data_IF_204726288546
#
_entry.id   IF_204726288546
#
_cell.length_a   1.000
_cell.length_b   1.000
_cell.length_c   1.000
_cell.angle_alpha   90.00
_cell.angle_beta   90.00
_cell.angle_gamma   90.00
#
_symmetry.space_group_name_H-M   'P 1'
#
loop_
_entity.id
_entity.type
_entity.pdbx_description
1 polymer ?
#
# COMPACT_ATOMS: atom_id res chain seq x y z
N UNK A 1 -22.33 10.41 -5.71
CA UNK A 1 -23.19 9.47 -6.89
C UNK A 1 -23.50 8.39 -5.66
N UNK A 2 -22.10 7.37 -5.32
CA UNK A 2 -22.25 6.30 -5.20
C UNK A 2 -22.18 5.81 -3.85
N UNK A 3 -22.09 6.92 -2.65
CA UNK A 3 -22.31 6.79 -1.06
C UNK A 3 -23.93 7.10 -1.11
N UNK A 4 -24.40 8.01 -2.34
CA UNK A 4 -25.68 7.80 -1.95
C UNK A 4 -26.71 6.86 -2.60
N UNK A 5 -25.78 6.07 -3.41
CA UNK A 5 -25.69 4.10 -3.90
C UNK A 5 -26.10 3.23 -2.66
N UNK A 6 -25.52 3.62 -1.90
CA UNK A 6 -25.14 2.66 -0.66
C UNK A 6 -24.18 2.12 -0.38
N UNK A 7 -22.69 2.76 -1.44
CA UNK A 7 -21.28 2.50 -1.03
C UNK A 7 -20.95 2.42 0.11
N UNK A 8 -20.53 1.78 0.73
CA UNK A 8 -20.05 1.69 2.22
C UNK A 8 -18.17 1.86 1.88
N UNK A 9 -17.40 1.49 1.01
CA UNK A 9 -16.01 1.94 0.47
C UNK A 9 -15.98 2.20 -0.86
N UNK A 10 -15.01 3.29 -0.67
CA UNK A 10 -14.14 4.44 -1.79
C UNK A 10 -12.82 3.42 -1.79
N UNK A 11 -12.55 3.09 -3.28
CA UNK A 11 -11.23 2.80 -3.87
C UNK A 11 -11.00 4.27 -4.58
N UNK A 12 -9.88 4.68 -4.13
CA UNK A 12 -9.14 5.92 -4.58
C UNK A 12 -7.87 5.22 -5.70
N UNK A 13 -8.29 5.07 -6.95
CA UNK A 13 -7.26 4.59 -7.42
C UNK A 13 -7.01 5.43 -8.74
N UNK A 14 -5.83 5.95 -9.07
CA UNK A 14 -4.91 6.29 -10.50
C UNK A 14 -3.71 5.87 -11.13
N UNK A 15 -3.21 6.39 -11.53
CA UNK A 15 -1.96 5.81 -12.02
C UNK A 15 -1.38 6.19 -10.87
N UNK A 16 -0.88 7.28 -10.59
CA UNK A 16 -0.27 7.85 -9.30
C UNK A 16 -1.24 8.72 -8.58
N UNK A 17 -1.97 8.62 -7.11
CA UNK A 17 -3.08 9.09 -6.26
C UNK A 17 -2.36 10.33 -5.37
N UNK A 18 -0.93 10.24 -5.25
CA UNK A 18 -0.33 11.29 -4.98
C UNK A 18 0.20 11.90 -5.93
N UNK A 19 -0.15 12.44 -7.35
CA UNK A 19 0.44 13.38 -7.99
C UNK A 19 -1.33 14.52 -8.27
N UNK A 20 -2.18 13.99 -7.71
CA UNK A 20 -3.63 14.76 -7.89
C UNK A 20 -3.40 16.06 -7.61
N UNK A 21 -3.83 16.68 -8.69
CA UNK A 21 -3.83 18.15 -8.82
C UNK A 21 -2.86 18.74 -9.56
N UNK A 22 -1.90 17.81 -9.58
CA UNK A 22 -0.67 18.45 -10.47
C UNK A 22 -0.66 19.20 -11.34
N UNK A 23 -1.50 18.95 -12.68
CA UNK A 23 -2.17 19.23 -14.37
C UNK A 23 -2.83 20.82 -13.91
N UNK A 24 -3.95 20.50 -12.30
CA UNK A 24 -4.30 21.52 -12.02
C UNK A 24 -3.36 22.42 -11.37
N UNK A 25 -2.42 22.59 -11.33
CA UNK A 25 -1.54 23.21 -10.61
C UNK A 25 -1.62 23.54 -9.36
N UNK A 26 -2.44 22.47 -8.65
CA UNK A 26 -3.33 22.60 -7.48
C UNK A 26 -4.20 23.91 -6.81
N UNK A 27 -5.15 24.37 -8.12
CA UNK A 27 -5.85 25.47 -7.91
C UNK A 27 -6.89 24.94 -7.50
N UNK A 28 -7.76 25.55 -6.23
CA UNK A 28 -8.53 25.70 -5.14
C UNK A 28 -10.02 25.39 -6.51
N UNK A 29 -10.86 24.21 -5.77
CA UNK A 29 -12.40 24.32 -6.05
C UNK A 29 -13.42 23.99 -5.07
N UNK A 30 -14.63 24.46 -5.34
CA UNK A 30 -15.67 24.09 -4.74
C UNK A 30 -16.60 22.76 -5.20
N UNK A 31 -16.18 22.30 -3.57
CA UNK A 31 -17.02 20.93 -3.43
C UNK A 31 -18.07 21.10 -1.79
N UNK A 32 -19.09 20.90 -2.26
CA UNK A 32 -20.28 21.16 -1.06
C UNK A 32 -20.21 22.55 -0.89
N UNK A 33 -20.05 22.92 0.44
CA UNK A 33 -20.27 24.33 0.44
C UNK A 33 -18.61 24.43 1.06
N UNK A 34 -17.35 23.82 0.67
CA UNK A 34 -16.02 24.23 1.40
C UNK A 34 -15.23 24.49 -0.26
N UNK A 35 -14.33 24.76 0.19
CA UNK A 35 -13.31 25.24 -0.74
C UNK A 35 -12.08 24.88 -0.45
N UNK A 36 -11.89 23.67 -1.32
CA UNK A 36 -10.20 22.60 -1.43
C UNK A 36 -9.58 22.97 -2.08
N UNK A 37 -8.35 23.08 -1.85
CA UNK A 37 -6.97 22.79 -3.00
C UNK A 37 -7.23 21.47 -3.89
N UNK A 38 -6.88 21.69 -4.98
CA UNK A 38 -6.74 20.38 -5.57
C UNK A 38 -5.33 19.33 -5.14
N UNK A 39 -5.36 19.09 -3.72
CA UNK A 39 -3.83 18.36 -3.54
C UNK A 39 -4.57 16.94 -2.89
N UNK A 40 -3.55 16.17 -2.45
CA UNK A 40 -4.31 14.75 -1.86
C UNK A 40 -4.53 14.88 -1.06
N UNK A 41 -4.13 15.68 0.21
CA UNK A 41 -4.29 15.62 1.74
C UNK A 41 -5.51 16.49 1.86
N UNK A 42 -5.96 17.62 0.63
CA UNK A 42 -7.26 18.20 0.80
C UNK A 42 -8.45 17.36 0.26
N UNK A 43 -7.72 16.17 -0.77
CA UNK A 43 -8.75 14.97 -1.30
C UNK A 43 -9.32 14.27 -0.39
N UNK A 44 -8.42 13.56 0.60
CA UNK A 44 -8.59 12.72 1.92
C UNK A 44 -9.38 13.87 2.44
N UNK A 45 -9.34 14.90 3.12
CA UNK A 45 -10.23 15.53 4.07
C UNK A 45 -11.95 15.79 3.30
N UNK A 46 -11.89 15.76 2.19
CA UNK A 46 -13.33 16.10 1.25
C UNK A 46 -13.74 14.44 1.49
N UNK A 47 -12.99 13.48 1.28
CA UNK A 47 -13.62 12.34 0.88
C UNK A 47 -14.04 11.59 2.67
N UNK A 48 -13.61 12.26 3.37
CA UNK A 48 -13.55 11.98 4.82
C UNK A 48 -15.38 12.27 5.34
N UNK A 49 -15.81 13.09 4.38
CA UNK A 49 -17.03 13.74 4.95
C UNK A 49 -17.87 12.95 4.07
N UNK A 50 -17.92 12.10 3.51
CA UNK A 50 -18.74 11.42 2.80
C UNK A 50 -19.14 9.98 3.93
N UNK A 51 -18.41 10.11 4.96
CA UNK A 51 -18.54 8.60 6.30
C UNK A 51 -18.71 7.54 5.71
N UNK A 52 -17.90 7.21 4.76
CA UNK A 52 -17.43 5.84 4.21
C UNK A 52 -15.75 5.77 4.19
N UNK A 53 -15.61 4.39 4.41
CA UNK A 53 -14.84 3.84 4.10
C UNK A 53 -13.90 4.41 2.85
N UNK A 54 -13.07 5.29 2.83
CA UNK A 54 -12.13 5.59 1.78
C UNK A 54 -10.66 5.25 2.20
N UNK A 55 -10.25 4.31 0.70
CA UNK A 55 -8.96 3.58 0.59
C UNK A 55 -8.28 4.26 -0.07
N UNK A 56 -6.49 4.50 -0.11
CA UNK A 56 -5.64 4.87 -1.42
C UNK A 56 -4.63 4.02 -1.51
N UNK A 57 -4.87 3.70 -3.27
CA UNK A 57 -4.01 2.51 -4.04
C UNK A 57 -3.30 3.74 -4.91
N UNK A 58 -2.02 3.04 -5.49
CA UNK A 58 -1.45 3.40 -6.03
C UNK A 58 -0.72 5.00 -5.20
N UNK A 59 -0.12 4.74 -4.47
CA UNK A 59 0.55 6.20 -3.90
C UNK A 59 2.33 6.12 -3.82
N UNK A 60 2.92 7.03 -4.85
CA UNK A 60 3.79 7.37 -4.65
C UNK A 60 4.56 7.76 -3.98
N UNK A 61 5.84 7.47 -3.32
CA UNK A 61 6.65 7.95 -1.84
C UNK A 61 6.98 9.57 -2.10
N UNK A 62 6.44 10.35 -2.27
CA UNK A 62 6.65 11.80 -2.47
C UNK A 62 6.43 11.78 -1.16
N UNK A 63 7.66 13.20 -0.83
CA UNK A 63 7.61 13.63 0.90
C UNK A 63 5.92 14.47 1.04
N UNK A 64 5.01 14.64 0.18
CA UNK A 64 3.80 15.26 0.62
C UNK A 64 2.68 14.34 1.24
N UNK A 65 3.38 12.84 0.88
CA UNK A 65 2.36 11.78 1.68
C UNK A 65 2.30 11.48 2.77
N UNK A 66 2.92 12.18 3.01
CA UNK A 66 3.62 12.24 4.55
C UNK A 66 2.38 13.15 5.58
N UNK A 67 1.67 14.20 4.83
CA UNK A 67 0.72 14.82 5.47
C UNK A 67 -0.45 14.32 5.30
N UNK A 68 -0.34 12.84 4.82
CA UNK A 68 -2.20 11.94 4.99
C UNK A 68 -1.88 11.28 6.24
N UNK A 69 -1.05 10.80 6.72
CA UNK A 69 -0.53 9.95 7.61
C UNK A 69 -1.51 10.69 8.92
N UNK A 70 -1.70 11.91 9.18
CA UNK A 70 -2.07 12.23 10.42
C UNK A 70 -4.17 11.66 9.85
N UNK A 71 -4.49 11.89 8.96
CA UNK A 71 -5.89 11.40 8.76
C UNK A 71 -6.05 10.23 8.54
N UNK A 72 -5.19 8.92 8.63
CA UNK A 72 -5.13 7.90 8.76
C UNK A 72 -5.55 7.63 10.59
N UNK A 73 -4.25 8.53 11.05
CA UNK A 73 -4.75 7.74 12.72
C UNK A 73 -6.36 8.82 13.31
N UNK A 74 -6.56 9.35 12.20
CA UNK A 74 -7.69 10.45 13.28
C UNK A 74 -8.60 9.71 12.08
N UNK A 75 -8.81 8.68 11.65
CA UNK A 75 -9.80 7.62 11.32
C UNK A 75 -10.88 8.54 10.10
N UNK A 76 -10.04 9.25 9.18
CA UNK A 76 -10.65 10.09 8.22
C UNK A 76 -10.66 9.61 7.29
N UNK A 77 -9.26 8.19 6.85
CA UNK A 77 -9.17 7.81 5.86
C UNK A 77 -8.65 6.47 5.99
N UNK A 78 -8.50 5.03 5.53
CA UNK A 78 -8.22 3.91 6.33
C UNK A 78 -6.63 4.16 6.36
N UNK A 79 -6.54 3.91 7.69
CA UNK A 79 -4.99 3.23 8.20
C UNK A 79 -4.30 2.33 6.76
N UNK A 80 -4.61 3.03 5.68
CA UNK A 80 -3.59 1.65 4.35
C UNK A 80 -3.12 2.32 3.54
N UNK A 81 -1.90 2.04 3.27
CA UNK A 81 -1.41 2.89 2.17
C UNK A 81 -0.61 1.43 1.29
N UNK A 82 -0.96 2.13 -0.22
CA UNK A 82 -0.13 1.32 -0.98
C UNK A 82 0.54 2.29 -1.59
N UNK A 83 2.01 1.60 -1.27
CA UNK A 83 3.03 2.43 -2.06
C UNK A 83 4.40 1.81 -2.32
N UNK A 84 4.48 1.78 -3.46
CA UNK A 84 5.36 1.19 -4.36
C UNK A 84 6.97 1.27 -4.15
N UNK A 85 7.19 0.71 -2.56
CA UNK A 85 8.95 1.05 -3.02
C UNK A 85 9.72 0.80 -4.23
N UNK A 86 10.31 0.15 -4.75
CA UNK A 86 10.50 -0.83 -5.42
C UNK A 86 11.82 -1.49 -5.35
N UNK A 87 12.60 -0.62 -4.35
CA UNK A 87 13.76 -1.61 -3.99
C UNK A 87 14.05 -0.76 -2.81
N UNK A 88 15.42 -1.15 -2.55
CA UNK A 88 15.89 -0.02 -0.84
C UNK A 88 17.35 -0.06 -0.83
N UNK A 89 17.92 -0.24 -2.71
CA UNK A 89 19.03 -0.09 -2.87
C UNK A 89 19.17 1.78 -3.39
N UNK A 90 19.33 2.78 -2.51
CA UNK A 90 19.15 4.12 -3.12
C UNK A 90 19.91 3.93 -4.74
N UNK A 91 21.16 3.24 -5.13
CA UNK A 91 21.46 2.75 -6.28
C UNK A 91 20.78 2.48 -7.77
N UNK A 92 20.10 1.77 -7.29
CA UNK A 92 19.02 0.54 -7.98
C UNK A 92 17.82 1.87 -8.27
N UNK A 93 17.42 2.17 -7.19
CA UNK A 93 16.27 3.04 -7.29
C UNK A 93 16.64 4.23 -8.92
N UNK A 94 17.96 4.99 -8.34
CA UNK A 94 18.50 6.07 -8.99
C UNK A 94 18.44 5.08 -10.54
N UNK A 95 19.00 3.94 -10.85
CA UNK A 95 18.66 3.50 -12.40
C UNK A 95 17.29 3.25 -13.04
N UNK A 96 16.51 2.79 -11.62
CA UNK A 96 15.10 2.62 -12.39
C UNK A 96 14.71 4.16 -12.06
N UNK A 97 15.18 5.67 -12.46
CA UNK A 97 14.71 6.73 -12.14
C UNK A 97 13.27 6.99 -11.41
N UNK A 98 13.59 6.54 -10.13
CA UNK A 98 12.45 6.47 -9.56
C UNK A 98 13.20 7.44 -8.02
N UNK A 99 13.44 8.86 -8.55
CA UNK A 99 14.12 9.66 -7.14
C UNK A 99 13.33 9.97 -5.86
N UNK A 100 12.55 9.95 -6.20
CA UNK A 100 11.33 9.83 -4.64
C UNK A 100 11.65 9.06 -3.55
N UNK A 101 12.04 8.41 -4.13
CA UNK A 101 11.75 7.13 -3.01
C UNK A 101 13.31 6.70 -2.36
N UNK A 102 14.38 7.47 -2.81
CA UNK A 102 15.44 7.09 -2.12
C UNK A 102 16.28 7.74 -1.36
N UNK A 103 15.42 8.12 -0.36
CA UNK A 103 16.02 8.87 0.92
C UNK A 103 15.20 8.61 2.10
N UNK A 104 15.84 7.76 3.05
CA UNK A 104 15.25 7.66 4.19
C UNK A 104 13.34 6.80 4.42
N UNK A 105 13.80 5.65 3.54
CA UNK A 105 12.39 5.17 3.19
C UNK A 105 11.76 4.36 4.76
N UNK A 106 12.96 3.81 5.17
CA UNK A 106 13.08 3.15 6.63
C UNK A 106 12.45 3.73 7.37
N UNK A 107 12.86 5.12 7.75
CA UNK A 107 12.90 6.32 9.11
C UNK A 107 11.52 6.83 8.17
N UNK A 108 10.73 6.89 7.42
CA UNK A 108 9.35 7.35 7.16
C UNK A 108 8.48 6.30 7.47
N UNK A 109 9.03 4.88 7.21
CA UNK A 109 8.13 3.79 7.48
C UNK A 109 7.86 3.76 9.49
N UNK A 110 8.71 3.76 9.95
CA UNK A 110 8.77 3.83 11.52
C UNK A 110 8.09 5.36 11.65
N UNK A 111 8.26 6.54 11.65
CA UNK A 111 8.08 7.84 11.67
C UNK A 111 5.83 7.33 11.27
N UNK A 112 5.50 7.03 10.39
CA UNK A 112 4.72 6.55 9.60
C UNK A 112 3.78 5.97 10.91
N UNK A 113 4.37 4.54 11.44
CA UNK A 113 3.82 3.94 12.57
C UNK A 113 3.84 4.52 13.67
N UNK A 114 4.78 5.66 14.02
CA UNK A 114 4.76 6.14 15.46
C UNK A 114 3.62 7.49 15.24
N UNK A 115 3.30 7.42 14.15
CA UNK A 115 1.89 8.48 13.85
C UNK A 115 0.77 7.83 14.21
N UNK A 116 0.37 7.07 13.41
CA UNK A 116 -0.60 5.49 12.97
C UNK A 116 0.22 4.30 12.91
N UNK A 117 -0.25 3.80 14.08
CA UNK A 117 0.33 2.62 14.80
C UNK A 117 -0.53 1.43 14.01
N UNK A 118 -1.19 1.48 13.62
CA UNK A 118 -2.65 -0.01 13.00
C UNK A 118 -2.26 0.33 11.57
N UNK A 119 -1.44 1.26 10.78
CA UNK A 119 -1.17 1.69 9.63
C UNK A 119 -0.88 0.25 9.16
N UNK A 120 -1.14 -0.34 7.52
CA UNK A 120 -1.11 -1.41 6.98
C UNK A 120 -0.09 -0.88 6.06
N UNK A 121 0.86 -1.21 5.91
CA UNK A 121 1.68 -0.87 4.82
C UNK A 121 1.69 -1.78 3.70
N UNK A 122 0.92 -2.00 2.46
CA UNK A 122 1.27 -2.22 0.87
C UNK A 122 2.60 -1.88 -0.01
N UNK A 123 3.24 -2.60 -0.28
CA UNK A 123 4.38 -2.51 -1.29
C UNK A 123 4.87 -3.28 -2.29
N UNK A 124 5.38 -2.89 -3.28
CA UNK A 124 6.00 -4.11 -4.69
C UNK A 124 7.64 -3.56 -4.92
N UNK A 125 7.76 -4.84 -5.09
CA UNK A 125 9.40 -4.86 -5.50
C UNK A 125 9.84 -5.07 -6.76
N UNK A 126 11.06 -4.93 -7.78
CA UNK A 126 11.46 -5.48 -8.15
C UNK A 126 13.04 -6.57 -7.44
N UNK A 127 13.13 -7.12 -8.34
CA UNK A 127 14.45 -8.00 -7.78
C UNK A 127 15.48 -8.56 -8.95
N UNK A 128 16.72 -8.41 -9.18
CA UNK A 128 17.30 -8.72 -9.91
C UNK A 128 17.42 -7.52 -11.35
N UNK A 129 16.88 -6.53 -11.07
CA UNK A 129 17.31 -5.44 -11.92
C UNK A 129 18.83 -5.49 -12.47
N UNK A 130 19.18 -5.10 -13.79
CA UNK A 130 20.54 -4.73 -14.45
C UNK A 130 21.13 -4.18 -13.39
N UNK A 131 22.54 -4.52 -13.07
CA UNK A 131 23.55 -4.06 -12.38
C UNK A 131 23.02 -3.97 -10.54
N UNK A 132 22.07 -5.20 -10.82
CA UNK A 132 22.22 -4.94 -9.02
C UNK A 132 22.82 -6.36 -8.22
N UNK A 133 23.17 -5.97 -7.26
CA UNK A 133 24.32 -6.92 -6.58
C UNK A 133 24.05 -7.42 -5.58
N UNK A 134 24.90 -8.92 -5.75
CA UNK A 134 23.94 -9.70 -4.18
C UNK A 134 24.63 -8.71 -3.02
N UNK A 135 25.15 -7.65 -2.75
CA UNK A 135 25.18 -6.98 -1.25
C UNK A 135 23.98 -6.19 -1.03
N UNK A 136 23.24 -5.68 -2.35
CA UNK A 136 22.08 -4.84 -2.64
C UNK A 136 20.87 -5.36 -2.49
N UNK A 137 20.96 -7.12 -2.40
CA UNK A 137 19.99 -7.55 -2.75
C UNK A 137 20.10 -8.36 -1.29
N UNK A 138 20.95 -8.42 -0.81
CA UNK A 138 21.42 -8.56 1.17
C UNK A 138 20.48 -7.37 2.15
N UNK A 139 20.92 -6.14 1.33
CA UNK A 139 20.35 -4.73 1.82
C UNK A 139 18.83 -4.77 1.97
N UNK A 140 18.59 -5.24 0.59
CA UNK A 140 16.80 -5.64 0.17
C UNK A 140 16.27 -6.87 1.47
N UNK A 141 16.82 -7.55 1.65
CA UNK A 141 16.25 -8.48 2.75
C UNK A 141 16.05 -7.59 4.20
N UNK A 142 17.36 -7.41 4.51
CA UNK A 142 17.54 -6.62 5.79
C UNK A 142 16.58 -4.79 6.00
N UNK A 143 15.97 -4.64 4.88
CA UNK A 143 15.34 -3.71 4.54
C UNK A 143 13.87 -4.23 4.48
N UNK A 144 13.31 -5.37 4.40
CA UNK A 144 12.12 -6.18 4.83
C UNK A 144 12.22 -6.48 6.52
N UNK A 145 13.15 -6.80 6.63
CA UNK A 145 13.46 -7.19 8.10
C UNK A 145 12.63 -6.06 9.14
N UNK A 146 13.67 -4.81 8.62
CA UNK A 146 13.75 -3.90 9.56
C UNK A 146 12.51 -3.18 9.71
N UNK A 147 11.58 -2.82 7.86
CA UNK A 147 10.55 -1.79 7.46
C UNK A 147 9.23 -2.74 7.96
N UNK A 148 9.07 -4.34 8.35
CA UNK A 148 7.97 -5.02 8.51
C UNK A 148 6.76 -5.20 7.91
N UNK A 149 7.13 -5.04 6.84
CA UNK A 149 5.70 -4.55 6.06
C UNK A 149 4.80 -5.33 5.95
N UNK A 150 3.35 -4.87 5.63
CA UNK A 150 2.11 -6.05 6.16
C UNK A 150 1.59 -6.74 4.56
N UNK A 151 1.95 -5.93 3.68
CA UNK A 151 1.40 -6.65 2.59
C UNK A 151 2.38 -6.63 1.41
N UNK A 152 3.28 -7.20 0.46
CA UNK A 152 3.88 -7.44 -0.21
C UNK A 152 4.13 -8.46 -1.49
N UNK A 153 4.46 -7.82 -2.93
CA UNK A 153 4.45 -8.87 -4.22
C UNK A 153 5.85 -8.19 -4.32
N UNK A 154 6.73 -8.89 -4.69
CA UNK A 154 7.39 -8.84 -5.73
C UNK A 154 7.68 -9.37 -7.13
N UNK A 155 8.75 -9.17 -8.03
CA UNK A 155 8.40 -9.01 -9.57
C UNK A 155 10.06 -9.56 -9.90
N UNK A 156 10.64 -10.74 -10.20
CA UNK A 156 11.99 -10.78 -11.21
C UNK A 156 11.54 -9.47 -12.35
N UNK A 157 12.93 -9.01 -12.30
CA UNK A 157 12.77 -8.11 -13.56
C UNK A 157 12.78 -8.92 -14.86
N UNK A 158 11.89 -7.87 -15.76
CA UNK A 158 11.42 -9.13 -17.37
C UNK A 158 12.01 -7.66 -17.90
N UNK A 159 12.82 -8.07 -19.39
CA UNK A 159 13.25 -7.09 -20.26
C UNK A 159 11.76 -6.75 -20.97
N UNK A 160 11.51 -5.40 -21.40
CA UNK A 160 10.07 -4.90 -22.23
C UNK A 160 10.85 -4.53 -23.23
N UNK A 161 10.67 -4.96 -24.29
CA UNK A 161 11.14 -4.30 -25.27
C UNK A 161 11.15 -2.74 -25.94
N UNK A 162 12.01 -2.15 -26.08
CA UNK A 162 11.97 -0.56 -26.37
C UNK A 162 12.64 -0.16 -24.78
N UNK A 163 12.42 -0.94 -23.40
CA UNK A 163 12.89 -0.40 -22.24
C UNK A 163 14.16 0.06 -22.23
N UNK A 164 14.63 1.24 -21.87
CA UNK A 164 16.06 1.69 -21.91
C UNK A 164 16.52 1.19 -20.42
N UNK A 165 16.10 0.52 -19.43
CA UNK A 165 16.67 -0.35 -18.46
C UNK A 165 17.72 -1.44 -19.28
N UNK A 166 17.37 -2.16 -20.40
CA UNK A 166 17.75 -3.55 -20.99
C UNK A 166 19.22 -2.77 -21.64
N UNK A 167 19.42 -1.59 -21.61
CA UNK A 167 20.66 -0.94 -22.26
C UNK A 167 21.71 -0.66 -21.09
N UNK A 168 21.46 -1.36 -19.32
CA UNK A 168 22.04 -0.89 -18.41
C UNK A 168 23.13 -2.17 -18.49
N UNK A 169 24.25 -2.07 -17.73
CA UNK A 169 24.79 -3.21 -18.10
C UNK A 169 24.76 -4.27 -17.28
N UNK A 170 25.50 -5.24 -16.74
CA UNK A 170 25.58 -6.38 -15.76
C UNK A 170 24.09 -6.74 -15.60
N UNK A 171 23.55 -7.34 -16.55
CA UNK A 171 21.99 -8.01 -16.36
C UNK A 171 22.40 -9.28 -15.50
N UNK A 172 21.34 -9.31 -14.81
CA UNK A 172 21.33 -10.53 -13.70
C UNK A 172 20.81 -11.38 -14.33
N UNK A 173 21.41 -12.87 -14.57
CA UNK A 173 21.41 -13.89 -14.84
C UNK A 173 20.05 -14.89 -14.67
N UNK A 174 19.07 -15.00 -15.38
CA UNK A 174 17.35 -15.71 -14.79
C UNK A 174 17.51 -16.50 -13.73
N UNK A 175 18.74 -17.36 -14.21
CA UNK A 175 18.22 -18.32 -12.06
C UNK A 175 18.56 -17.50 -11.48
N UNK A 176 19.51 -16.22 -10.81
CA UNK A 176 19.86 -15.90 -10.12
C UNK A 176 18.68 -14.98 -9.76
N UNK A 177 17.55 -14.11 -10.53
CA UNK A 177 16.73 -13.48 -10.41
C UNK A 177 15.74 -13.91 -9.91
N UNK A 178 15.26 -15.48 -10.28
CA UNK A 178 14.47 -16.40 -9.51
C UNK A 178 14.67 -16.90 -7.81
N UNK A 179 16.30 -17.69 -8.30
CA UNK A 179 16.60 -17.51 -6.83
C UNK A 179 15.87 -16.17 -5.58
N UNK A 180 16.75 -14.96 -6.21
CA UNK A 180 16.10 -13.54 -5.20
C UNK A 180 15.41 -13.68 -5.03
N UNK A 181 14.20 -14.01 -6.31
CA UNK A 181 12.29 -13.69 -5.72
C UNK A 181 11.89 -15.01 -5.20
N UNK A 182 12.19 -16.22 -4.99
CA UNK A 182 11.94 -16.87 -3.98
C UNK A 182 12.23 -16.39 -2.90
N UNK A 183 13.37 -16.19 -2.27
CA UNK A 183 14.12 -15.77 -0.91
C UNK A 183 13.52 -14.77 -0.54
N UNK A 184 13.11 -13.46 -1.44
CA UNK A 184 12.82 -12.23 -1.17
C UNK A 184 10.90 -12.91 -0.96
N UNK A 185 10.47 -13.70 -1.47
CA UNK A 185 9.22 -13.71 -0.99
C UNK A 185 8.50 -15.07 0.15
N UNK A 186 9.86 -15.92 0.53
CA UNK A 186 9.83 -16.07 1.63
C UNK A 186 10.04 -15.56 3.25
N UNK A 187 11.00 -14.47 2.93
CA UNK A 187 11.55 -14.19 3.51
C UNK A 187 9.86 -12.81 4.49
N UNK A 188 9.41 -11.99 3.41
CA UNK A 188 7.83 -11.47 3.39
C UNK A 188 6.63 -12.41 3.67
N UNK A 189 6.95 -13.69 3.54
CA UNK A 189 5.52 -14.78 3.98
C UNK A 189 6.05 -14.81 5.64
N UNK A 190 7.23 -14.76 5.89
CA UNK A 190 7.43 -14.89 7.53
C UNK A 190 7.03 -13.75 8.29
N UNK A 191 7.14 -12.50 7.38
CA UNK A 191 7.20 -11.19 8.13
C UNK A 191 5.22 -10.81 8.08
N UNK A 192 4.65 -11.45 6.72
CA UNK A 192 3.42 -11.52 6.87
C UNK A 192 2.97 -12.19 7.81
N UNK A 193 3.16 -13.49 8.34
CA UNK A 193 2.36 -14.25 8.93
C UNK A 193 2.50 -14.25 10.69
N UNK A 194 3.56 -13.60 11.13
CA UNK A 194 4.39 -13.06 11.85
C UNK A 194 3.12 -11.41 12.70
N UNK A 195 3.64 -10.68 11.70
CA UNK A 195 2.28 -9.26 11.91
C UNK A 195 0.29 -9.95 11.59
N UNK A 196 0.29 -10.98 11.01
CA UNK A 196 -0.82 -11.47 11.56
C UNK A 196 -1.11 -12.04 12.48
N UNK A 197 -0.51 -13.05 12.77
CA UNK A 197 -0.30 -13.47 14.39
C UNK A 197 -0.45 -12.73 15.56
N UNK A 198 0.24 -11.36 15.54
CA UNK A 198 -0.26 -10.55 16.34
C UNK A 198 -1.09 -9.76 16.64
N UNK A 199 -2.36 -10.10 15.98
CA UNK A 199 -3.68 -9.68 15.88
C UNK A 199 -4.61 -10.19 16.56
N UNK A 200 -3.90 -12.00 16.77
CA UNK A 200 -4.69 -12.18 17.58
C UNK A 200 -5.25 -11.73 19.22
N UNK A 201 -6.19 -12.12 19.15
CA UNK A 201 -7.30 -11.32 20.12
C UNK A 201 -6.86 -9.92 20.76
N UNK A 202 -6.94 -9.35 19.66
CA UNK A 202 -7.36 -8.10 19.14
C UNK A 202 -8.68 -7.84 18.39
N UNK A 203 -9.03 -6.82 18.90
CA UNK A 203 -10.72 -6.40 18.22
C UNK A 203 -10.44 -5.73 17.18
N UNK A 204 -11.03 -6.06 15.61
CA UNK A 204 -11.18 -5.19 14.60
C UNK A 204 -12.31 -4.84 14.13
N UNK A 205 -12.23 -3.77 13.50
CA UNK A 205 -13.53 -3.32 12.77
C UNK A 205 -13.90 -4.04 10.77
N UNK A 206 -14.51 -4.69 11.31
CA UNK A 206 -15.19 -5.20 9.64
C UNK A 206 -16.26 -4.67 8.97
N UNK A 207 -15.53 -4.86 7.68
CA UNK A 207 -17.47 -4.50 6.46
C UNK A 207 -17.76 -6.09 5.95
N UNK A 208 -18.69 -6.42 6.33
CA UNK A 208 -19.14 -7.28 5.79
C UNK A 208 -19.43 -7.60 4.58
N UNK A 209 -18.53 -8.11 3.72
CA UNK A 209 -19.16 -8.99 2.31
C UNK A 209 -19.68 -9.31 1.62
N UNK A 210 -19.90 -10.85 2.21
CA UNK A 210 -21.12 -11.62 2.36
C UNK A 210 -21.27 -12.35 3.69
N UNK A 211 -22.20 -13.08 3.47
CA UNK A 211 -23.47 -13.76 4.39
C UNK A 211 -23.53 -15.06 3.72
N UNK A 212 -23.33 -16.25 4.03
CA UNK A 212 -23.28 -17.70 3.35
C UNK A 212 -23.56 -18.64 4.54
N UNK A 213 -24.78 -19.17 4.81
CA UNK A 213 -25.06 -20.05 5.97
C UNK A 213 -24.82 -19.52 6.88
N UNK A 214 -23.90 -19.88 7.78
CA UNK A 214 -23.80 -18.98 9.26
C UNK A 214 -22.30 -18.41 9.80
N UNK A 215 -21.53 -18.30 8.07
CA UNK A 215 -19.99 -17.46 8.28
C UNK A 215 -20.77 -16.50 7.77
N UNK A 216 -20.27 -15.23 8.51
CA UNK A 216 -19.85 -13.70 7.58
C UNK A 216 -18.28 -13.67 7.43
N UNK A 217 -18.22 -13.02 5.96
CA UNK A 217 -17.25 -12.70 4.74
C UNK A 217 -17.07 -11.60 4.94
N UNK A 218 -15.98 -10.98 5.50
CA UNK A 218 -15.66 -9.82 6.34
C UNK A 218 -14.00 -9.23 4.94
N UNK A 219 -13.93 -7.83 5.49
CA UNK A 219 -12.66 -7.42 5.29
C UNK A 219 -12.46 -6.57 6.44
N UNK A 220 -11.02 -6.33 6.85
CA UNK A 220 -10.84 -5.35 8.09
C UNK A 220 -10.60 -4.17 7.37
N UNK A 221 -9.82 -3.08 8.44
CA UNK A 221 -9.41 -2.09 7.44
C UNK A 221 -8.13 -2.36 6.84
N UNK A 222 -7.67 -3.18 7.25
CA UNK A 222 -6.23 -3.71 6.67
C UNK A 222 -6.29 -4.68 4.71
N UNK A 223 -7.58 -4.85 4.69
CA UNK A 223 -7.52 -5.29 3.91
C UNK A 223 -8.41 -4.69 2.40
N UNK A 224 -7.68 -4.80 1.25
CA UNK A 224 -8.35 -4.06 0.43
C UNK A 224 -9.50 -5.10 -0.66
N UNK A 225 -10.59 -5.11 -0.90
CA UNK A 225 -11.33 -6.02 -1.85
C UNK A 225 -10.10 -6.77 -2.99
N UNK A 226 -10.16 -8.06 -2.91
CA UNK A 226 -9.69 -9.06 -4.09
C UNK A 226 -8.51 -9.06 -4.24
N UNK A 227 -7.93 -8.47 -3.24
CA UNK A 227 -6.36 -8.26 -3.42
C UNK A 227 -6.03 -8.44 -1.96
N UNK A 228 -6.19 -8.64 -0.83
CA UNK A 228 -5.58 -8.94 0.41
C UNK A 228 -6.24 -10.09 1.25
N UNK A 229 -6.22 -9.75 2.42
CA UNK A 229 -6.98 -11.26 3.23
C UNK A 229 -8.78 -10.77 3.55
N UNK A 230 -8.93 -11.93 4.31
CA UNK A 230 -10.32 -12.01 4.68
C UNK A 230 -10.22 -12.57 5.84
N UNK A 231 -11.60 -11.88 6.54
CA UNK A 231 -11.90 -12.12 7.94
C UNK A 231 -13.43 -12.96 8.07
N UNK A 232 -13.21 -14.29 8.43
CA UNK A 232 -14.12 -15.30 8.68
C UNK A 232 -14.71 -15.26 9.47
N UNK A 233 -16.21 -14.77 9.94
CA UNK A 233 -16.63 -14.73 11.01
C UNK A 233 -17.81 -15.28 11.40
N UNK A 234 -17.32 -16.34 12.25
CA UNK A 234 -18.38 -17.49 12.94
C UNK A 234 -19.77 -16.98 13.37
N UNK A 235 -20.85 -18.23 13.24
CA UNK A 235 -22.20 -17.21 14.06
C UNK A 235 -22.42 -15.99 13.52
N UNK A 236 -22.07 -16.07 12.38
CA UNK A 236 -22.61 -13.97 11.81
C UNK A 236 -23.80 -14.38 11.43
N UNK A 237 -24.64 -15.34 10.86
CA UNK A 237 -26.27 -15.54 10.64
C UNK A 237 -26.62 -15.21 12.05
N UNK A 238 -26.48 -16.03 13.02
CA UNK A 238 -27.06 -16.22 14.36
C UNK A 238 -27.09 -14.73 15.10
N UNK A 239 -25.70 -13.96 15.07
CA UNK A 239 -25.38 -12.83 15.35
C UNK A 239 -25.88 -11.47 14.93
N UNK A 240 -26.61 -11.65 14.10
CA UNK A 240 -27.64 -10.99 12.90
C UNK A 240 -26.72 -9.93 12.09
N UNK A 241 -25.71 -9.83 11.78
CA UNK A 241 -24.85 -9.27 10.97
C UNK A 241 -25.40 -9.06 9.58
N UNK A 242 -25.19 -8.06 8.79
CA UNK A 242 -25.53 -7.73 7.82
C UNK A 242 -24.52 -7.31 6.99
N UNK A 243 -24.45 -7.28 5.71
CA UNK A 243 -23.83 -6.48 4.38
C UNK A 243 -23.76 -5.18 4.60
N UNK A 244 -22.60 -5.09 4.37
CA UNK A 244 -22.63 -3.30 4.21
C UNK A 244 -22.00 -3.02 5.84
#
# INVERSE_FOLDING_TARGET
KLVRGGVKELLVVSQDTSAYGVDLKYAPKLWGNNVYETRMKALCEGLATLGVWTRLHYVYPYPHVDDVIPLMAEGKVLPYLDIPFQHASPRILKLMKRPGAVDKTLERVKRWRSICPDITLRSTFIVGFPGETDQEFEELLQFLDEAQLDRVGAFAYSPVEGAAANLLPDPVPEEVKQERLARFMERQAEISAARLEAKIGTVQQCLVDLIEDDIAVARSKADAPEIDGLVHIQNGGEAGLRVG
#
